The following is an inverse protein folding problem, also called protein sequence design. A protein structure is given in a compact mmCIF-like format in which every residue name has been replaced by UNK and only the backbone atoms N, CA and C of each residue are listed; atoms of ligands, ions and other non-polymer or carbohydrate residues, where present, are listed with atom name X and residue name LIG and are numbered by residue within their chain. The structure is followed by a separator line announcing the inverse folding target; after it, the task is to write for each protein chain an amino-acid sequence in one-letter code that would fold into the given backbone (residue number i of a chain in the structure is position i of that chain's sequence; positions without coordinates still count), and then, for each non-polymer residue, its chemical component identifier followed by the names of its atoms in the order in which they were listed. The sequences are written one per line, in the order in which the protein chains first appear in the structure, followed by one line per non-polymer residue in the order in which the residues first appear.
data_IF_265833056387
#
_entry.id   IF_265833056387
#
_cell.length_a   1.000
_cell.length_b   1.000
_cell.length_c   1.000
_cell.angle_alpha   90.00
_cell.angle_beta   90.00
_cell.angle_gamma   90.00
#
_symmetry.space_group_name_H-M   'P 1'
#
loop_
_entity.id
_entity.type
_entity.pdbx_description
1 polymer ?
#
# COMPACT_ATOMS: atom_id res chain seq x y z
N UNK A 1 -17.81 4.53 -20.57
CA UNK A 1 -17.36 3.30 -20.07
C UNK A 1 -16.33 3.13 -18.55
N UNK A 2 -14.98 3.56 -18.96
CA UNK A 2 -14.01 3.42 -18.08
C UNK A 2 -14.69 4.73 -17.06
N UNK A 3 -15.27 5.75 -16.70
CA UNK A 3 -15.99 6.26 -16.33
C UNK A 3 -17.20 6.02 -15.69
N UNK A 4 -17.79 5.14 -16.41
CA UNK A 4 -18.60 3.91 -15.39
C UNK A 4 -18.45 3.37 -14.32
N UNK A 5 -17.16 2.43 -15.19
CA UNK A 5 -16.60 1.54 -13.70
C UNK A 5 -15.76 2.17 -12.56
N UNK A 6 -15.53 3.29 -12.50
CA UNK A 6 -15.00 4.32 -12.08
C UNK A 6 -16.01 5.36 -10.69
N UNK A 7 -17.39 5.07 -11.21
CA UNK A 7 -18.02 5.38 -10.34
C UNK A 7 -18.85 4.84 -9.56
N UNK A 8 -19.00 3.37 -10.02
CA UNK A 8 -20.49 2.48 -9.38
C UNK A 8 -18.39 1.74 -8.71
N UNK A 9 -17.43 2.09 -8.32
CA UNK A 9 -16.93 0.72 -7.94
C UNK A 9 -16.37 1.37 -6.25
N UNK A 10 -17.45 1.98 -5.57
CA UNK A 10 -17.54 2.66 -4.47
C UNK A 10 -18.11 1.79 -2.79
N UNK A 11 -18.11 0.04 -3.58
CA UNK A 11 -18.28 -1.31 -2.54
C UNK A 11 -17.14 -1.72 -2.87
N UNK A 12 -16.78 -1.47 -1.39
CA UNK A 12 -15.44 -2.30 -0.45
C UNK A 12 -14.79 -3.18 -1.59
N UNK A 13 -13.33 -3.03 -1.38
CA UNK A 13 -12.37 -3.56 -2.22
C UNK A 13 -11.54 -4.95 -1.75
N UNK A 14 -12.10 -5.32 -1.20
CA UNK A 14 -12.02 -6.69 -0.46
C UNK A 14 -12.52 -8.19 -1.21
N UNK A 15 -12.72 -8.22 -2.18
CA UNK A 15 -13.51 -9.03 -2.60
C UNK A 15 -12.18 -9.68 -3.89
N UNK A 16 -12.28 -11.07 -3.75
CA UNK A 16 -11.42 -11.48 -4.64
C UNK A 16 -11.64 -11.07 -6.12
N UNK A 17 -13.01 -11.34 -6.38
CA UNK A 17 -13.73 -10.53 -7.75
C UNK A 17 -13.20 -9.66 -8.45
N UNK A 18 -13.27 -8.77 -7.33
CA UNK A 18 -12.47 -7.05 -7.72
C UNK A 18 -11.08 -7.25 -8.58
N UNK A 19 -9.73 -7.65 -7.39
CA UNK A 19 -8.79 -8.10 -7.93
C UNK A 19 -8.84 -8.73 -9.42
N UNK A 20 -9.57 -9.87 -9.38
CA UNK A 20 -9.85 -10.14 -10.75
C UNK A 20 -10.08 -9.28 -12.77
N UNK A 21 -10.98 -8.60 -11.86
CA UNK A 21 -11.91 -7.67 -12.86
C UNK A 21 -11.16 -6.72 -13.07
N UNK A 22 -10.21 -5.78 -11.87
CA UNK A 22 -8.90 -4.73 -11.96
C UNK A 22 -7.91 -4.94 -12.85
N UNK A 23 -7.51 -6.50 -12.72
CA UNK A 23 -6.51 -7.32 -13.61
C UNK A 23 -6.75 -7.43 -14.89
N UNK A 24 -8.24 -7.99 -15.05
CA UNK A 24 -8.72 -8.26 -16.27
C UNK A 24 -8.75 -7.16 -17.05
N UNK A 25 -9.22 -5.85 -16.97
CA UNK A 25 -9.24 -4.77 -17.44
C UNK A 25 -8.56 -3.94 -17.91
N UNK A 26 -7.09 -4.19 -16.64
CA UNK A 26 -5.48 -3.02 -16.93
C UNK A 26 -5.02 -4.61 -18.10
N UNK A 27 -5.46 -5.44 -17.74
CA UNK A 27 -4.28 -6.51 -19.14
C UNK A 27 -5.09 -6.12 -20.56
N UNK A 28 -6.18 -6.03 -20.72
CA UNK A 28 -7.01 -5.54 -22.03
C UNK A 28 -6.73 -4.10 -22.59
N UNK A 29 -6.38 -3.27 -21.23
CA UNK A 29 -5.71 -2.16 -21.82
C UNK A 29 -4.29 -1.80 -22.61
N UNK A 30 -3.38 -2.49 -21.91
CA UNK A 30 -1.87 -2.76 -22.49
C UNK A 30 -2.18 -3.58 -23.40
N UNK A 31 -3.12 -4.86 -23.68
CA UNK A 31 -2.94 -5.70 -25.13
C UNK A 31 -3.25 -4.84 -26.42
N UNK A 32 -3.31 -3.60 -26.48
CA UNK A 32 -4.67 -3.52 -27.45
C UNK A 32 -3.77 -2.05 -28.04
N UNK A 33 -3.09 -1.84 -26.96
CA UNK A 33 -1.99 -0.29 -27.08
C UNK A 33 -1.05 -0.37 -27.90
N UNK A 34 0.11 -1.58 -28.00
CA UNK A 34 1.43 -1.54 -28.51
C UNK A 34 1.84 -1.57 -29.77
N UNK A 35 1.91 -1.01 -30.58
CA UNK A 35 2.15 -0.72 -32.05
C UNK A 35 3.35 -1.38 -32.54
N UNK A 36 4.32 -1.80 -31.51
CA UNK A 36 5.94 -2.02 -31.65
C UNK A 36 6.12 -3.59 -31.42
N UNK A 37 5.28 -4.33 -30.92
CA UNK A 37 5.19 -6.16 -31.07
C UNK A 37 5.67 -6.36 -32.36
N UNK A 38 7.08 -6.32 -33.31
CA UNK A 38 7.62 -6.61 -34.14
C UNK A 38 7.89 -8.19 -34.11
N UNK A 39 6.73 -9.18 -34.42
CA UNK A 39 7.26 -10.58 -34.08
C UNK A 39 8.85 -10.81 -34.61
N UNK A 40 9.65 -11.27 -33.50
CA UNK A 40 10.78 -11.92 -33.38
C UNK A 40 10.35 -13.23 -32.89
N UNK A 41 10.53 -14.28 -33.27
CA UNK A 41 9.98 -15.69 -32.79
C UNK A 41 11.30 -15.92 -31.76
N UNK A 42 10.88 -15.95 -30.17
CA UNK A 42 11.98 -16.27 -29.24
C UNK A 42 11.24 -17.00 -27.94
N UNK A 43 11.49 -18.59 -27.88
CA UNK A 43 11.11 -19.10 -27.34
C UNK A 43 11.15 -18.50 -26.25
N UNK A 44 9.58 -18.68 -25.98
CA UNK A 44 8.96 -18.65 -24.05
C UNK A 44 8.61 -19.93 -24.03
N UNK A 45 9.15 -20.79 -23.15
CA UNK A 45 8.06 -22.08 -22.74
C UNK A 45 6.53 -21.78 -22.34
N UNK A 46 5.47 -21.97 -23.55
CA UNK A 46 4.32 -22.28 -22.68
C UNK A 46 3.59 -23.35 -22.00
N UNK A 47 4.01 -22.72 -20.30
CA UNK A 47 4.12 -23.10 -19.18
C UNK A 47 2.61 -22.66 -18.50
N UNK A 48 1.91 -23.39 -17.31
CA UNK A 48 1.40 -22.61 -16.26
C UNK A 48 1.71 -22.25 -15.17
N UNK A 49 1.73 -20.30 -16.00
CA UNK A 49 2.23 -19.51 -15.33
C UNK A 49 1.22 -18.89 -14.49
N UNK A 50 -0.06 -19.43 -14.11
CA UNK A 50 -0.81 -18.85 -13.20
C UNK A 50 -0.65 -19.76 -11.74
N UNK A 51 0.28 -20.85 -11.75
CA UNK A 51 -0.06 -21.53 -10.06
C UNK A 51 1.22 -21.05 -9.46
N UNK A 52 2.25 -20.24 -10.76
CA UNK A 52 3.57 -20.18 -9.88
C UNK A 52 3.50 -18.97 -9.00
N UNK A 53 3.03 -17.86 -9.75
CA UNK A 53 2.37 -16.72 -9.18
C UNK A 53 1.91 -16.22 -7.87
N UNK A 54 0.86 -17.52 -7.33
CA UNK A 54 -0.09 -17.50 -6.43
C UNK A 54 1.28 -18.18 -5.09
N UNK A 55 2.08 -19.34 -5.53
CA UNK A 55 3.00 -20.22 -4.28
C UNK A 55 4.10 -19.18 -4.41
N UNK A 56 4.63 -18.38 -5.49
CA UNK A 56 5.53 -17.36 -4.89
C UNK A 56 5.33 -16.42 -3.65
N UNK A 57 4.36 -15.65 -4.12
CA UNK A 57 3.88 -14.83 -3.59
C UNK A 57 3.40 -15.19 -1.72
N UNK A 58 3.33 -16.87 -1.80
CA UNK A 58 3.27 -17.64 -0.44
C UNK A 58 4.69 -17.66 0.61
N UNK A 59 5.78 -17.28 0.20
CA UNK A 59 7.42 -17.32 0.32
C UNK A 59 8.15 -15.82 0.22
N UNK A 60 7.38 -14.70 -0.38
CA UNK A 60 7.65 -13.50 -0.12
C UNK A 60 6.75 -12.73 0.40
N UNK A 61 6.72 -12.53 1.27
CA UNK A 61 5.41 -11.46 1.70
C UNK A 61 5.63 -10.40 2.54
N UNK A 62 5.98 -9.52 2.19
CA UNK A 62 6.20 -8.31 3.12
C UNK A 62 5.86 -7.98 3.87
N UNK A 63 6.34 -7.63 4.89
CA UNK A 63 5.32 -7.09 6.35
C UNK A 63 4.16 -6.67 6.47
N UNK A 64 3.98 -5.65 5.12
CA UNK A 64 3.07 -4.53 5.27
C UNK A 64 2.26 -5.72 4.27
N UNK A 65 2.33 -6.79 3.44
CA UNK A 65 1.43 -7.86 2.96
C UNK A 65 0.97 -8.55 4.36
N UNK A 66 1.69 -9.10 5.64
CA UNK A 66 1.42 -9.53 7.14
C UNK A 66 0.35 -8.66 7.71
N UNK A 67 0.93 -7.24 7.78
CA UNK A 67 -0.16 -6.56 8.38
C UNK A 67 -1.80 -6.68 8.06
N UNK A 68 -1.89 -6.67 6.48
CA UNK A 68 -3.14 -6.77 6.11
C UNK A 68 -3.36 -7.68 6.14
N UNK A 69 -3.20 -8.80 6.11
CA UNK A 69 -3.39 -10.26 6.20
C UNK A 69 -4.20 -10.35 7.92
N UNK A 70 -2.72 -10.17 8.91
CA UNK A 70 -3.56 -9.61 10.25
C UNK A 70 -5.04 -9.20 10.59
N UNK A 71 -4.76 -7.66 9.89
CA UNK A 71 -6.21 -7.12 10.38
C UNK A 71 -7.65 -7.24 9.04
N UNK A 72 -6.95 -8.38 7.85
CA UNK A 72 -8.09 -8.90 7.22
C UNK A 72 -8.49 -10.02 8.56
N UNK A 73 -7.93 -10.84 8.74
CA UNK A 73 -8.07 -12.36 9.67
C UNK A 73 -9.09 -11.56 10.91
N UNK A 74 -9.26 -10.29 11.56
CA UNK A 74 -9.48 -9.76 12.63
C UNK A 74 -11.25 -8.94 12.20
N UNK A 75 -11.28 -8.60 10.46
CA UNK A 75 -12.21 -8.22 10.11
C UNK A 75 -12.39 -6.66 10.58
N UNK A 76 -11.13 -6.11 9.98
CA UNK A 76 -11.09 -4.38 10.86
C UNK A 76 -11.31 -4.06 9.37
N UNK A 77 -11.13 -4.48 8.20
CA UNK A 77 -11.37 -4.42 6.83
C UNK A 77 -12.74 -3.97 6.63
N UNK A 78 -13.42 -4.71 7.26
CA UNK A 78 -14.93 -5.50 6.82
C UNK A 78 -15.97 -4.45 8.06
N UNK A 79 -15.51 -4.51 9.46
CA UNK A 79 -15.85 -3.64 9.96
C UNK A 79 -15.41 -2.48 10.83
N UNK A 80 -14.27 -2.32 10.46
CA UNK A 80 -13.24 -0.74 10.49
C UNK A 80 -13.70 0.17 9.90
N UNK A 81 -13.35 1.90 10.33
CA UNK A 81 -13.43 2.58 9.21
C UNK A 81 -12.08 3.55 9.48
N UNK A 82 -11.87 4.58 8.50
CA UNK A 82 -11.01 5.75 8.87
C UNK A 82 -11.01 6.49 9.39
N UNK A 83 -12.07 7.10 10.03
CA UNK A 83 -12.36 7.80 11.16
C UNK A 83 -11.69 7.26 12.35
N UNK A 84 -11.98 5.97 12.89
CA UNK A 84 -11.22 5.26 13.77
C UNK A 84 -10.17 4.78 13.41
N UNK A 85 -9.14 4.59 12.67
CA UNK A 85 -8.10 4.23 12.36
C UNK A 85 -7.28 5.57 12.11
N UNK A 86 -7.82 7.12 12.05
CA UNK A 86 -7.30 7.92 12.21
C UNK A 86 -7.20 8.52 13.79
N UNK A 87 -7.76 8.14 14.49
CA UNK A 87 -8.00 8.66 16.07
C UNK A 87 -6.76 7.64 16.23
N UNK A 88 -6.70 6.16 16.00
CA UNK A 88 -5.78 5.33 16.64
C UNK A 88 -4.22 5.75 16.21
N UNK A 89 -4.09 6.65 15.00
CA UNK A 89 -3.05 7.01 14.53
C UNK A 89 -2.60 8.20 15.57
N UNK A 90 -3.70 9.06 16.31
CA UNK A 90 -3.24 10.54 16.88
C UNK A 90 -2.59 9.46 18.39
N UNK A 91 -3.22 8.55 19.16
CA UNK A 91 -2.85 7.77 20.12
C UNK A 91 -1.45 7.43 20.01
N UNK A 92 -0.78 6.55 18.58
CA UNK A 92 0.61 5.98 18.79
C UNK A 92 0.82 6.92 18.60
N UNK A 93 1.12 8.11 17.73
CA UNK A 93 1.45 9.77 17.77
C UNK A 93 1.84 9.90 19.51
N UNK A 94 1.19 10.09 19.94
CA UNK A 94 0.90 10.48 21.38
C UNK A 94 1.81 9.73 22.04
N UNK A 95 1.89 7.90 22.18
CA UNK A 95 2.96 7.26 22.76
C UNK A 95 4.59 7.56 22.54
N UNK A 96 4.68 7.70 20.94
CA UNK A 96 6.05 7.75 20.41
C UNK A 96 6.44 9.04 21.44
N UNK A 97 5.46 10.33 21.27
CA UNK A 97 6.25 11.59 22.04
C UNK A 97 6.47 11.04 23.28
N UNK A 98 5.74 10.17 23.92
CA UNK A 98 5.90 10.31 25.28
C UNK A 98 6.88 9.49 25.95
N UNK A 99 7.21 8.23 24.99
CA UNK A 99 8.58 7.74 25.08
C UNK A 99 9.11 8.34 25.25
N UNK A 100 9.34 9.16 23.97
CA UNK A 100 10.55 10.00 23.71
C UNK A 100 11.37 11.17 25.09
N UNK A 101 9.94 11.76 25.46
CA UNK A 101 10.25 12.45 26.93
C UNK A 101 10.60 11.89 27.80
N UNK A 102 10.68 10.35 28.07
CA UNK A 102 10.96 9.41 29.13
C UNK A 102 12.04 9.18 28.90
N UNK A 103 12.70 9.32 27.54
CA UNK A 103 13.98 8.54 27.15
C UNK A 103 14.21 7.05 27.40
N UNK A 104 13.17 6.20 26.47
CA UNK A 104 12.29 4.94 26.96
C UNK A 104 12.46 4.76 25.23
N UNK A 105 13.50 4.00 24.58
CA UNK A 105 14.37 4.09 23.51
C UNK A 105 13.27 2.73 22.43
N UNK A 106 12.90 1.52 23.50
CA UNK A 106 12.26 0.73 23.42
C UNK A 106 10.73 1.24 23.13
N UNK A 107 10.36 1.76 23.61
CA UNK A 107 8.94 2.38 23.59
C UNK A 107 8.62 3.32 22.45
N UNK A 108 9.86 3.87 22.11
CA UNK A 108 9.79 4.23 20.79
C UNK A 108 9.60 3.74 19.17
N UNK A 109 10.46 2.74 19.63
CA UNK A 109 10.78 1.37 18.47
C UNK A 109 9.37 1.16 17.99
N UNK A 110 8.86 0.81 19.12
CA UNK A 110 7.46 -0.10 19.40
C UNK A 110 6.56 0.85 18.52
N UNK A 111 6.13 1.93 19.47
CA UNK A 111 5.13 2.66 18.83
C UNK A 111 5.44 3.60 17.71
N UNK A 112 6.75 3.45 16.59
CA UNK A 112 6.92 4.08 15.80
C UNK A 112 6.32 2.50 14.38
N UNK A 113 6.46 1.57 15.40
CA UNK A 113 5.76 0.16 14.37
C UNK A 113 4.38 0.09 14.09
N UNK A 114 4.24 0.34 15.31
CA UNK A 114 2.49 0.44 15.73
C UNK A 114 1.57 1.47 15.21
N UNK A 115 2.83 2.86 14.63
CA UNK A 115 2.32 4.12 13.81
C UNK A 115 1.59 3.41 12.51
N UNK A 116 2.63 2.96 11.41
CA UNK A 116 2.70 2.31 10.85
C UNK A 116 1.56 0.89 10.18
N UNK A 117 1.44 0.41 11.21
CA UNK A 117 0.78 -0.35 11.26
C UNK A 117 -0.85 0.05 11.14
N UNK A 118 -0.99 0.93 11.99
CA UNK A 118 -2.50 2.00 11.92
C UNK A 118 -2.31 2.26 10.07
N UNK A 119 -1.31 3.16 9.64
CA UNK A 119 -1.07 3.88 8.53
C UNK A 119 -1.49 2.69 7.22
N UNK A 120 -0.58 1.63 7.30
CA UNK A 120 -1.04 0.59 6.93
C UNK A 120 -2.40 0.37 6.59
N UNK A 121 -3.11 0.21 7.16
CA UNK A 121 -4.60 -0.32 7.52
C UNK A 121 -5.61 0.79 6.77
N UNK A 122 -5.08 2.11 7.10
CA UNK A 122 -5.63 3.47 7.05
C UNK A 122 -5.90 3.26 5.34
N UNK A 123 -4.50 3.31 4.89
CA UNK A 123 -4.43 3.31 3.34
C UNK A 123 -5.10 2.33 2.69
N UNK A 124 -4.93 0.92 3.42
CA UNK A 124 -6.12 -0.13 3.15
C UNK A 124 -7.75 0.13 2.97
N UNK A 125 -8.20 0.75 3.83
CA UNK A 125 -9.76 1.46 4.41
C UNK A 125 -9.45 2.60 2.89
N UNK A 126 -9.07 3.02 3.03
CA UNK A 126 -8.85 4.59 2.00
C UNK A 126 -9.22 3.93 0.58
N UNK A 127 -8.53 2.63 0.36
CA UNK A 127 -8.83 1.64 -1.39
C UNK A 127 -7.43 2.25 -2.10
N UNK A 128 -6.38 2.63 -1.27
CA UNK A 128 -5.03 2.67 -1.99
C UNK A 128 -4.06 1.45 -0.89
N UNK A 129 -3.01 1.89 -1.19
CA UNK A 129 -1.81 0.80 -0.52
C UNK A 129 -0.74 1.93 0.51
N UNK A 130 0.20 1.39 1.50
CA UNK A 130 0.90 2.25 2.27
C UNK A 130 2.28 2.06 1.07
N UNK A 131 2.55 1.34 0.21
CA UNK A 131 3.64 1.39 -0.60
C UNK A 131 3.22 2.36 -1.60
N UNK A 132 1.89 2.79 -2.08
CA UNK A 132 1.63 3.74 -3.10
C UNK A 132 1.99 4.96 -2.61
N UNK A 133 1.55 4.86 -1.50
CA UNK A 133 1.28 6.09 -0.48
C UNK A 133 3.00 6.70 -0.40
N UNK A 134 3.76 6.17 0.30
CA UNK A 134 5.56 6.28 0.42
C UNK A 134 5.77 6.75 -0.89
N UNK A 135 5.91 6.10 -2.39
CA UNK A 135 6.25 6.09 -3.00
C UNK A 135 5.92 7.57 -3.97
N UNK A 136 4.62 8.30 -3.53
CA UNK A 136 4.03 9.42 -3.94
C UNK A 136 5.02 10.33 -3.06
N UNK A 137 5.28 9.91 -1.44
CA UNK A 137 5.66 11.63 -1.11
C UNK A 137 7.43 11.31 -1.34
N UNK A 138 7.76 9.71 -1.69
CA UNK A 138 8.99 9.81 -1.96
C UNK A 138 9.46 10.98 -3.67
N UNK A 139 8.54 10.56 -4.63
CA UNK A 139 8.56 11.51 -5.66
C UNK A 139 8.45 12.84 -5.59
N UNK A 140 7.90 13.14 -4.19
CA UNK A 140 7.73 14.92 -4.14
C UNK A 140 8.78 14.90 -3.04
N UNK A 141 9.59 14.56 -2.74
CA UNK A 141 10.68 15.45 -1.79
C UNK A 141 11.92 14.73 -2.53
N UNK A 142 12.50 13.73 -3.04
CA UNK A 142 13.89 12.98 -3.63
C UNK A 142 14.76 14.60 -4.26
N UNK A 143 13.92 15.20 -5.19
CA UNK A 143 14.89 16.69 -5.83
C UNK A 143 14.42 17.51 -4.86
N UNK A 144 13.71 17.87 -3.64
CA UNK A 144 13.86 18.78 -2.69
C UNK A 144 15.32 19.59 -2.26
N UNK A 145 15.36 20.75 -2.72
CA UNK A 145 16.89 20.94 -2.17
C UNK A 145 16.51 22.01 -0.79
N UNK A 146 17.75 22.39 -0.04
CA UNK A 146 17.53 22.88 0.89
C UNK A 146 18.62 22.43 1.94
N UNK A 147 18.60 23.32 2.85
CA UNK A 147 19.26 23.01 4.70
C UNK A 147 18.83 22.34 5.90
N UNK A 148 19.57 22.47 6.50
CA UNK A 148 19.17 21.75 8.23
C UNK A 148 19.46 22.74 8.67
N UNK A 149 18.19 23.35 9.85
CA UNK A 149 17.68 24.39 10.26
C UNK A 149 17.08 24.12 11.47
N UNK A 150 17.60 24.40 12.56
CA UNK A 150 17.18 24.27 14.04
C UNK A 150 16.47 22.64 14.14
N UNK A 151 17.17 21.64 13.46
CA UNK A 151 16.58 20.28 13.25
C UNK A 151 15.38 19.96 12.56
N UNK A 152 15.38 20.84 11.44
CA UNK A 152 14.42 20.78 10.80
C UNK A 152 14.16 20.98 9.34
N UNK A 153 14.84 20.07 8.16
CA UNK A 153 14.83 20.67 6.86
C UNK A 153 14.03 21.82 6.37
N UNK A 154 14.26 23.04 5.70
CA UNK A 154 13.92 23.92 5.39
C UNK A 154 14.55 23.99 3.76
N UNK A 155 13.27 23.46 2.62
CA UNK A 155 13.26 24.15 1.08
C UNK A 155 13.87 25.44 1.08
N UNK A 156 14.31 25.52 -0.10
CA UNK A 156 14.42 26.71 -0.99
C UNK A 156 13.26 27.14 -1.11
#
# INVERSE_FOLDING_TARGET
TVKWIMKNAKVSMYNEERCYIYNKAFARFFDNNDPHETRTGGLYPTGPRSMDYKENRKYNKTDFDLIRDWANERGLYKGGDTKTQSLKLVEEVGEICRAILKGNDSDVEDGIGDAVVVLTNLAELQGTSIEHCIKMAYNEIKDRTGKMDNGTFKKD
#
